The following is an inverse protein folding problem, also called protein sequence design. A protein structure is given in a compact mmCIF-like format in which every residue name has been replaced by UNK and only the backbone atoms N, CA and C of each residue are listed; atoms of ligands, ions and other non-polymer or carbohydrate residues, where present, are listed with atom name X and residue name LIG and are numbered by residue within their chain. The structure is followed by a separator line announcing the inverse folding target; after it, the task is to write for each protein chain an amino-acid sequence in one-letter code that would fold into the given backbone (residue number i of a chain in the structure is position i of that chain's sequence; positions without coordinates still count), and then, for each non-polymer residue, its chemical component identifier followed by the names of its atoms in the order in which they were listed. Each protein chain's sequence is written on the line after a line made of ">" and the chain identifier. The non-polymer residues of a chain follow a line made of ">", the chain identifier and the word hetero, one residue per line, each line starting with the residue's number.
data_IF_287319281752
#
_entry.id   IF_287319281752
#
_cell.length_a   1.000
_cell.length_b   1.000
_cell.length_c   1.000
_cell.angle_alpha   90.00
_cell.angle_beta   90.00
_cell.angle_gamma   90.00
#
_symmetry.space_group_name_H-M   'P 1'
#
loop_
_entity.id
_entity.type
_entity.pdbx_description
1 polymer ?
#
# COMPACT_ATOMS: atom_id res chain seq x y z
N UNK A 1 -0.63 10.50 -11.78
CA UNK A 1 -2.37 10.58 -12.48
C UNK A 1 -3.63 10.41 -11.16
N UNK A 2 -4.14 11.22 -11.13
CA UNK A 2 -5.11 10.71 -9.88
C UNK A 2 -6.21 10.25 -10.40
N UNK A 3 -6.43 9.31 -10.00
CA UNK A 3 -7.91 8.18 -10.48
C UNK A 3 -8.89 8.67 -9.25
N UNK A 4 -9.98 9.47 -10.05
CA UNK A 4 -10.91 9.86 -9.11
C UNK A 4 -12.17 8.49 -9.02
N UNK A 5 -11.80 8.00 -8.07
CA UNK A 5 -12.89 7.18 -7.79
C UNK A 5 -13.75 7.26 -6.21
N UNK A 6 -15.59 8.30 -6.35
CA UNK A 6 -15.97 8.73 -5.20
C UNK A 6 -15.97 7.92 -4.53
N UNK A 7 -16.73 6.38 -4.92
CA UNK A 7 -16.81 5.48 -3.92
C UNK A 7 -15.70 4.59 -2.90
N UNK A 8 -14.56 4.80 -2.89
CA UNK A 8 -13.43 4.85 -2.52
C UNK A 8 -12.91 5.23 -1.17
N UNK A 9 -14.04 6.49 -1.35
CA UNK A 9 -13.73 7.49 0.22
C UNK A 9 -13.07 8.83 -0.37
N UNK A 10 -12.09 9.48 0.37
CA UNK A 10 -11.17 10.82 0.29
C UNK A 10 -9.78 10.84 0.19
N UNK A 11 -9.64 11.45 -0.92
CA UNK A 11 -8.00 11.56 -1.72
C UNK A 11 -7.29 11.84 -0.33
N UNK A 12 -6.48 11.70 -0.04
CA UNK A 12 -5.36 12.56 0.80
C UNK A 12 -3.66 12.52 0.46
N UNK A 13 -3.37 13.88 1.09
CA UNK A 13 -1.86 14.11 0.85
C UNK A 13 -0.91 12.84 0.96
N UNK A 14 -0.21 12.84 0.72
CA UNK A 14 1.51 11.91 1.38
C UNK A 14 1.62 12.63 2.34
N UNK A 15 1.42 14.20 2.30
CA UNK A 15 2.16 14.91 3.42
C UNK A 15 1.19 14.70 4.58
N UNK A 16 0.18 14.33 4.62
CA UNK A 16 -0.81 13.03 5.76
C UNK A 16 0.17 11.96 6.49
N UNK A 17 1.29 11.47 5.97
CA UNK A 17 2.00 10.41 6.55
C UNK A 17 3.25 11.43 6.62
N UNK A 18 3.26 12.46 6.97
CA UNK A 18 5.16 13.34 7.65
C UNK A 18 4.54 13.34 9.06
N UNK A 19 6.12 12.66 9.59
CA UNK A 19 5.60 12.81 11.13
C UNK A 19 4.95 11.51 11.46
N UNK A 20 4.22 10.92 10.96
CA UNK A 20 3.81 9.36 11.15
C UNK A 20 4.45 8.72 11.77
N UNK A 21 4.38 7.90 12.60
CA UNK A 21 5.29 6.68 13.01
C UNK A 21 5.17 5.12 12.46
N UNK A 22 6.37 5.30 11.24
CA UNK A 22 5.87 3.66 10.85
C UNK A 22 5.68 2.63 11.36
N UNK A 23 4.68 1.80 10.69
CA UNK A 23 4.47 0.72 11.90
C UNK A 23 5.15 -0.37 11.40
N UNK A 24 5.51 -1.25 11.85
CA UNK A 24 6.32 -2.95 11.40
C UNK A 24 5.61 -3.48 10.57
N UNK A 25 6.24 -3.95 9.58
CA UNK A 25 5.13 -4.59 8.80
C UNK A 25 4.36 -5.76 9.22
N UNK A 26 4.92 -6.47 10.49
CA UNK A 26 4.18 -7.74 10.94
C UNK A 26 3.09 -7.27 11.66
N UNK A 27 3.17 -6.27 12.00
CA UNK A 27 1.38 -5.61 12.61
C UNK A 27 0.71 -4.73 11.82
N UNK A 28 0.70 -4.75 10.27
CA UNK A 28 0.31 -4.25 8.91
C UNK A 28 -0.62 -5.30 8.32
N UNK A 29 -1.64 -5.12 8.79
CA UNK A 29 -2.71 -6.03 8.31
C UNK A 29 -2.99 -5.79 6.74
N UNK A 30 -2.88 -6.39 5.79
CA UNK A 30 -3.42 -6.37 4.48
C UNK A 30 -3.99 -6.75 3.57
N UNK A 31 -5.34 -6.54 2.53
CA UNK A 31 -5.43 -7.02 1.28
C UNK A 31 -5.16 -6.23 0.34
N UNK A 32 -4.96 -7.32 -0.83
CA UNK A 32 -3.98 -7.10 -1.83
C UNK A 32 -5.52 -7.12 -3.04
N UNK A 33 -6.01 -5.99 -3.64
CA UNK A 33 -7.18 -6.17 -4.86
C UNK A 33 -6.68 -5.61 -6.26
N UNK A 34 -7.09 -6.77 -6.96
CA UNK A 34 -7.17 -6.08 -8.49
C UNK A 34 -7.45 -5.36 -8.86
N UNK A 35 -7.38 -4.29 -9.44
CA UNK A 35 -8.38 -3.29 -10.14
C UNK A 35 -8.07 -3.27 -11.60
N UNK A 36 -7.11 -3.78 -12.04
CA UNK A 36 -6.54 -3.42 -13.75
C UNK A 36 -6.86 -4.75 -14.08
N UNK A 37 -7.60 -5.99 -14.10
CA UNK A 37 -7.70 -6.47 -14.97
C UNK A 37 -6.33 -7.89 -15.48
N UNK A 38 -5.24 -7.50 -14.87
CA UNK A 38 -4.19 -8.47 -14.46
C UNK A 38 -4.77 -9.86 -13.76
N UNK A 39 -4.57 -11.15 -14.65
CA UNK A 39 -5.05 -12.16 -14.07
C UNK A 39 -3.21 -12.45 -12.91
N UNK A 40 -3.67 -12.83 -11.68
CA UNK A 40 -2.92 -13.50 -10.80
C UNK A 40 -1.87 -12.74 -10.25
N UNK A 41 -2.28 -10.62 -10.34
CA UNK A 41 -1.31 -9.74 -9.80
C UNK A 41 -1.17 -9.87 -8.71
N UNK A 42 -2.97 -9.85 -8.48
CA UNK A 42 -2.83 -9.20 -6.88
C UNK A 42 -2.44 -10.67 -5.88
N UNK A 43 -2.69 -11.83 -6.17
CA UNK A 43 -2.14 -13.23 -5.72
C UNK A 43 -0.55 -12.97 -5.55
N UNK A 44 0.01 -12.40 -6.54
CA UNK A 44 2.12 -12.21 -6.43
C UNK A 44 1.87 -11.28 -5.52
N UNK A 45 1.46 -9.94 -5.23
CA UNK A 45 1.68 -9.08 -4.65
C UNK A 45 1.82 -9.37 -3.10
N UNK A 46 0.41 -9.80 -2.86
CA UNK A 46 0.03 -10.69 -1.64
C UNK A 46 1.15 -11.04 -1.10
N UNK A 47 1.58 -12.37 -2.30
CA UNK A 47 2.65 -13.01 -1.37
C UNK A 47 3.96 -12.59 -1.58
N UNK A 48 4.55 -11.41 -2.03
CA UNK A 48 5.69 -10.36 -1.96
C UNK A 48 5.44 -9.97 -0.62
N UNK A 49 4.62 -9.24 -0.40
CA UNK A 49 4.23 -8.07 1.04
C UNK A 49 4.16 -9.70 2.30
N UNK A 50 3.85 -10.94 2.20
CA UNK A 50 3.74 -11.94 3.02
C UNK A 50 5.45 -11.98 3.34
N UNK A 51 6.02 -12.17 1.98
CA UNK A 51 7.85 -12.13 2.38
C UNK A 51 8.05 -11.09 3.27
N UNK A 52 7.82 -9.97 2.78
CA UNK A 52 8.03 -8.99 4.00
C UNK A 52 7.89 -8.53 5.14
N UNK A 53 7.20 -9.78 5.78
CA UNK A 53 6.23 -9.99 6.86
C UNK A 53 5.16 -8.92 7.32
N UNK A 54 4.60 -8.32 5.93
CA UNK A 54 2.54 -8.38 6.11
C UNK A 54 2.01 -9.25 6.58
N UNK A 55 0.92 -8.69 7.20
CA UNK A 55 0.06 -9.95 7.51
C UNK A 55 -1.14 -9.88 6.82
N UNK A 56 -1.27 -10.81 6.11
CA UNK A 56 -2.47 -10.92 5.02
C UNK A 56 -3.74 -11.37 5.59
N UNK A 57 -4.43 -10.93 5.75
CA UNK A 57 -5.74 -10.73 5.92
C UNK A 57 -6.13 -12.14 5.38
N UNK A 58 -6.70 -13.20 6.55
CA UNK A 58 -7.47 -14.14 6.56
C UNK A 58 -8.66 -14.75 5.94
N UNK A 59 -9.33 -13.78 5.50
CA UNK A 59 -10.78 -14.40 5.04
C UNK A 59 -10.46 -14.32 3.52
N UNK A 60 -9.92 -12.77 3.53
CA UNK A 60 -9.54 -12.21 1.95
C UNK A 60 -8.28 -11.56 1.75
N UNK A 61 -7.34 -12.01 1.71
CA UNK A 61 -5.99 -11.93 1.62
C UNK A 61 -5.86 -11.56 0.23
N UNK A 62 -6.46 -12.08 -0.73
CA UNK A 62 -6.34 -11.02 -2.33
C UNK A 62 -7.31 -11.63 -2.94
N UNK A 63 -8.14 -10.66 -3.93
CA UNK A 63 -9.03 -10.37 -5.03
C UNK A 63 -9.32 -9.65 -6.07
N UNK A 64 -10.37 -9.64 -6.45
CA UNK A 64 -11.27 -8.56 -7.55
C UNK A 64 -11.52 -7.27 -6.75
N UNK A 65 -10.74 -6.25 -7.29
CA UNK A 65 -11.85 -4.90 -6.17
C UNK A 65 -13.45 -4.84 -6.49
N UNK A 66 -13.84 -4.72 -5.12
CA UNK A 66 -15.29 -5.05 -5.16
C UNK A 66 -15.70 -3.54 -5.57
N UNK A 67 -15.16 -2.02 -5.66
CA UNK A 67 -15.19 -1.00 -5.63
C UNK A 67 -14.74 -1.05 -7.35
N UNK A 68 -13.99 -1.61 -7.89
CA UNK A 68 -13.48 -1.24 -8.98
C UNK A 68 -14.55 -2.19 -10.13
N UNK A 69 -15.76 -2.38 -10.29
CA UNK A 69 -16.45 -3.53 -10.60
C UNK A 69 -15.86 -4.04 -12.73
N UNK A 70 -15.11 -3.17 -13.06
CA UNK A 70 -14.74 -3.33 -14.51
C UNK A 70 -13.01 -3.50 -14.47
N UNK A 71 -12.79 -3.75 -13.19
CA UNK A 71 -10.99 -3.57 -12.85
C UNK A 71 -10.55 -2.77 -13.93
N UNK A 72 -10.41 -1.41 -13.93
CA UNK A 72 -10.23 -0.69 -15.06
C UNK A 72 -9.63 0.82 -14.52
N UNK A 73 -9.12 0.93 -12.74
CA UNK A 73 -8.91 2.21 -12.47
C UNK A 73 -7.22 2.49 -12.71
N UNK A 74 -7.42 3.70 -13.56
CA UNK A 74 -6.43 4.45 -14.57
C UNK A 74 -5.45 5.29 -13.65
N UNK A 75 -5.21 4.81 -12.78
CA UNK A 75 -3.53 4.97 -12.22
C UNK A 75 -3.02 4.11 -11.47
N UNK A 76 -1.88 4.51 -11.25
CA UNK A 76 -0.45 2.69 -10.53
C UNK A 76 -1.53 2.14 -9.27
N UNK A 77 -2.41 2.94 -8.52
CA UNK A 77 -3.20 2.31 -7.66
C UNK A 77 -3.55 3.11 -6.10
N UNK A 78 -4.14 2.80 -5.41
CA UNK A 78 -4.37 3.34 -4.45
C UNK A 78 -4.43 2.32 -2.69
N UNK A 79 -4.56 2.95 -1.97
CA UNK A 79 -4.00 2.46 -0.85
C UNK A 79 -5.16 3.15 0.20
N UNK A 80 -6.27 2.60 0.65
CA UNK A 80 -7.42 2.57 1.66
C UNK A 80 -7.45 2.00 2.41
N UNK A 81 -7.60 2.94 3.46
CA UNK A 81 -7.61 2.85 4.97
C UNK A 81 -8.27 3.91 5.75
N UNK A 82 -8.72 3.47 7.14
CA UNK A 82 -8.77 4.06 8.39
C UNK A 82 -7.71 5.40 8.43
N UNK A 83 -8.35 6.14 8.42
CA UNK A 83 -7.94 7.89 9.41
C UNK A 83 -6.68 7.57 10.39
N UNK A 84 -7.51 6.62 11.41
CA UNK A 84 -7.04 6.76 12.16
C UNK A 84 -5.43 5.98 12.15
N UNK A 85 -5.13 4.99 11.54
CA UNK A 85 -4.32 3.94 11.11
C UNK A 85 -3.08 4.72 9.70
N UNK A 86 -3.28 6.08 9.92
CA UNK A 86 -1.51 6.00 8.82
C UNK A 86 -0.26 5.75 8.80
N UNK A 87 -0.18 5.64 10.16
CA UNK A 87 1.26 4.91 10.42
C UNK A 87 1.53 3.48 9.19
N UNK A 88 0.25 2.51 9.69
CA UNK A 88 -0.03 1.43 8.59
C UNK A 88 0.05 1.81 7.20
N UNK A 89 -0.71 2.56 6.80
CA UNK A 89 -0.24 3.46 5.37
C UNK A 89 0.90 3.65 4.79
N UNK A 90 1.23 4.47 5.83
CA UNK A 90 3.02 4.94 5.45
C UNK A 90 3.97 3.94 5.61
N UNK A 91 3.87 2.70 6.17
CA UNK A 91 4.60 1.37 6.04
C UNK A 91 4.39 0.73 3.96
N UNK A 92 2.68 1.03 3.50
CA UNK A 92 2.84 0.31 2.49
C UNK A 92 2.99 1.55 1.28
N UNK A 93 2.76 2.53 1.85
CA UNK A 93 3.21 3.90 0.98
C UNK A 93 4.79 4.13 0.48
N UNK A 94 5.44 3.43 1.61
CA UNK A 94 6.91 3.22 1.15
C UNK A 94 7.47 2.15 0.05
N UNK A 95 6.70 1.05 0.13
CA UNK A 95 6.39 0.05 -0.94
C UNK A 95 6.01 0.65 -2.48
N UNK A 96 4.74 1.44 -2.39
CA UNK A 96 4.20 1.90 -3.54
C UNK A 96 3.91 3.48 -3.72
N UNK A 97 5.03 3.86 -3.42
CA UNK A 97 5.09 5.50 -3.74
C UNK A 97 4.11 6.28 -4.51
N UNK A 98 3.63 5.70 -5.36
CA UNK A 98 2.55 6.03 -6.75
C UNK A 98 1.41 6.05 -6.30
N UNK A 99 1.08 5.18 -5.43
CA UNK A 99 -0.35 5.10 -5.09
C UNK A 99 -1.10 5.92 -4.45
N UNK A 100 -2.06 6.29 -4.67
CA UNK A 100 -3.06 7.58 -3.75
C UNK A 100 -3.34 6.88 -2.45
N UNK A 101 -3.05 7.77 -1.42
CA UNK A 101 -3.95 7.37 -0.47
C UNK A 101 -5.38 7.83 -0.48
N UNK A 102 -6.06 6.98 0.24
CA UNK A 102 -7.70 7.44 0.32
C UNK A 102 -7.81 6.89 1.53
N UNK A 103 -8.53 7.77 2.31
CA UNK A 103 -9.30 7.56 3.76
C UNK A 103 -10.73 7.26 3.50
N UNK A 104 -11.04 5.87 3.68
CA UNK A 104 -12.47 5.57 3.27
C UNK A 104 -12.94 5.25 4.59
N UNK A 105 -12.96 5.76 5.87
CA UNK A 105 -13.46 5.75 7.49
C UNK A 105 -13.92 4.43 7.55
N UNK A 106 -12.98 3.54 7.22
CA UNK A 106 -12.98 1.93 8.08
C UNK A 106 -12.78 2.54 9.54
N UNK A 107 -13.04 1.52 10.16
CA UNK A 107 -12.79 1.37 11.96
C UNK A 107 -11.66 0.46 12.18
N UNK A 108 -11.41 -0.28 11.71
CA UNK A 108 -9.97 -0.95 11.38
C UNK A 108 -8.91 -0.54 10.87
N UNK A 109 -8.24 -1.03 10.91
CA UNK A 109 -6.54 -0.83 11.01
C UNK A 109 -6.35 -1.88 10.12
N UNK A 110 -6.97 -2.11 9.14
CA UNK A 110 -6.49 -3.05 7.62
C UNK A 110 -5.78 -1.86 6.35
N UNK A 111 -5.31 -2.19 5.48
CA UNK A 111 -5.40 -1.48 4.70
C UNK A 111 -4.93 -2.26 3.08
N UNK A 112 -5.88 -1.51 2.52
CA UNK A 112 -6.48 -2.33 1.39
C UNK A 112 -5.64 -1.60 -0.15
N UNK A 113 -4.60 -2.50 -0.54
CA UNK A 113 -3.79 -2.41 -1.87
C UNK A 113 -4.44 -2.62 -3.15
N UNK A 114 -5.05 -1.81 -3.38
CA UNK A 114 -5.82 -1.64 -5.17
C UNK A 114 -5.07 -1.64 -6.25
N UNK A 115 -4.90 -2.72 -6.57
CA UNK A 115 -3.68 -2.41 -8.24
C UNK A 115 -4.17 -1.82 -9.41
N UNK A 116 -3.71 -0.96 -9.65
CA UNK A 116 -4.52 0.21 -11.23
C UNK A 116 -3.38 -0.48 -12.45
N UNK A 117 -3.56 0.10 -13.69
CA UNK A 117 -3.57 0.06 -14.62
C UNK A 117 -1.88 0.57 -14.65
N UNK A 118 -1.63 1.30 -14.37
CA UNK A 118 -0.11 1.57 -13.83
C UNK A 118 0.70 0.98 -13.11
N UNK A 119 0.36 0.18 -12.57
CA UNK A 119 0.87 -0.76 -11.39
C UNK A 119 1.80 -2.04 -12.55
N UNK A 120 2.56 -2.09 -12.67
CA UNK A 120 3.10 -3.37 -13.35
C UNK A 120 3.91 -4.60 -12.53
N UNK A 121 4.46 -4.10 -11.41
CA UNK A 121 5.14 -5.14 -10.42
C UNK A 121 5.33 -4.52 -9.16
N UNK A 122 5.59 -4.85 -8.30
CA UNK A 122 6.48 -4.50 -7.58
C UNK A 122 7.78 -5.23 -7.23
N UNK A 123 8.45 -3.95 -7.29
CA UNK A 123 10.32 -4.02 -7.56
C UNK A 123 10.52 -3.57 -5.68
N UNK A 124 10.89 -4.52 -5.21
CA UNK A 124 11.69 -4.31 -3.49
C UNK A 124 12.87 -4.12 -3.99
N UNK A 125 13.25 -2.64 -3.67
CA UNK A 125 14.98 -2.89 -3.89
C UNK A 125 15.47 -3.26 -2.16
N UNK A 126 16.40 -3.96 -2.37
CA UNK A 126 17.19 -4.39 -1.45
C UNK A 126 17.38 -3.28 0.37
N UNK A 127 17.46 -2.29 -0.11
CA UNK A 127 17.71 -0.87 1.10
C UNK A 127 16.21 -1.34 1.48
N UNK A 128 14.83 -0.65 0.66
CA UNK A 128 13.58 -1.35 1.25
C UNK A 128 13.20 -2.07 2.04
N UNK A 129 13.68 -4.04 1.50
CA UNK A 129 13.72 -4.99 2.75
C UNK A 129 14.36 -4.96 3.78
N UNK A 130 15.38 -4.16 3.84
CA UNK A 130 16.60 -4.01 4.53
C UNK A 130 15.80 -3.20 5.81
N UNK A 131 15.60 -1.67 5.66
CA UNK A 131 14.20 -0.74 6.26
C UNK A 131 13.02 -1.47 6.89
N UNK A 132 12.59 -2.49 5.77
CA UNK A 132 10.94 -2.79 6.48
C UNK A 132 11.57 -4.05 7.52
N UNK A 133 13.15 -5.07 7.42
CA UNK A 133 13.65 -5.73 8.76
C UNK A 133 13.70 -4.97 9.30
N UNK A 134 14.19 -3.67 9.34
CA UNK A 134 14.92 -3.27 10.52
C UNK A 134 13.35 -2.59 11.37
N UNK A 135 12.27 -1.85 10.64
CA UNK A 135 11.36 -1.91 11.83
C UNK A 135 10.41 -3.01 12.37
N UNK A 136 10.63 -4.18 11.99
CA UNK A 136 10.48 -5.50 12.39
C UNK A 136 11.30 -6.56 13.96
N UNK A 137 12.05 -5.56 13.68
CA UNK A 137 13.19 -5.54 15.19
C UNK A 137 12.94 -4.32 16.42
N UNK A 138 12.60 -3.32 16.01
CA UNK A 138 11.80 -2.35 17.08
C UNK A 138 13.33 -1.35 16.63
N UNK A 139 13.76 -1.18 15.46
CA UNK A 139 14.78 -0.39 15.24
C UNK A 139 13.88 1.04 14.40
N UNK A 140 14.40 1.99 14.88
CA UNK A 140 13.99 3.44 14.17
C UNK A 140 14.25 3.52 12.74
N UNK A 141 13.74 2.69 11.67
CA UNK A 141 13.55 2.79 10.28
C UNK A 141 14.46 4.87 10.41
N UNK A 142 15.66 4.60 9.68
CA UNK A 142 15.75 6.10 9.21
C UNK A 142 15.11 6.57 7.98
N UNK A 143 14.01 7.58 8.62
CA UNK A 143 12.85 7.87 7.48
C UNK A 143 13.36 8.77 6.53
N UNK A 144 14.61 9.19 6.47
CA UNK A 144 15.60 10.00 5.31
C UNK A 144 15.66 8.72 4.48
N UNK A 145 15.93 7.50 4.57
CA UNK A 145 16.22 6.69 3.54
C UNK A 145 15.34 5.88 3.02
N UNK A 146 14.41 5.83 3.74
CA UNK A 146 12.71 5.59 3.09
C UNK A 146 12.20 6.80 1.93
N UNK A 147 12.56 7.97 2.51
CA UNK A 147 12.29 9.31 2.02
C UNK A 147 13.04 9.42 0.90
N UNK A 148 13.83 9.35 0.71
CA UNK A 148 14.99 9.30 -0.94
C UNK A 148 14.54 8.06 -1.75
N UNK A 149 14.05 6.86 -1.11
CA UNK A 149 13.27 5.71 -1.44
C UNK A 149 11.66 6.13 -2.87
N UNK A 150 11.34 6.84 -2.15
CA UNK A 150 9.98 7.53 -2.52
C UNK A 150 10.24 8.50 -3.80
N UNK A 151 11.85 8.61 -3.80
CA UNK A 151 12.36 9.60 -5.43
C UNK A 151 11.98 8.71 -6.55
N UNK A 152 11.84 7.25 -6.18
CA UNK A 152 11.34 6.44 -7.64
C UNK A 152 10.10 7.56 -8.87
N UNK A 153 10.86 8.20 -9.54
CA UNK A 153 9.74 9.23 -10.73
C UNK A 153 8.55 8.17 -11.18
N UNK A 154 7.68 8.45 -10.41
CA UNK A 154 5.88 7.68 -10.87
C UNK A 154 5.88 8.15 -12.04
N UNK A 155 6.67 8.01 -13.35
CA UNK A 155 6.50 8.00 -14.83
C UNK A 155 5.31 7.08 -15.75
#
# INVERSE_FOLDING_TARGET
>A
MSCSLPAAGTPVSSTTLIGEHIVPPSDVHVRVYNANGKVGQATTVAEQLRQLDFVLDEQVPYGNDPIVENQDLSCFGQLRYGEEFNGHAAALHALFPCFELIHDGRPDATVDVSLGKGFKDLEVASQVEGAMSALNRGEQADLEGLSSLGSSTCS
#
